data_IF_833816459550
#
_entry.id   IF_833816459550
#
_cell.length_a   1.000
_cell.length_b   1.000
_cell.length_c   1.000
_cell.angle_alpha   90.00
_cell.angle_beta   90.00
_cell.angle_gamma   90.00
#
_symmetry.space_group_name_H-M   'P 1'
#
loop_
_entity.id
_entity.type
_entity.pdbx_description
1 polymer ?
#
# COMPACT_ATOMS: atom_id res chain seq x y z
N UNK A 1 -13.44 10.19 -17.38
CA UNK A 1 -14.25 9.92 -16.32
C UNK A 1 -14.43 10.52 -15.22
N UNK A 2 -15.74 11.87 -15.55
CA UNK A 2 -15.60 12.77 -13.84
C UNK A 2 -16.03 11.79 -12.77
N UNK A 3 -14.95 11.87 -12.03
CA UNK A 3 -15.72 11.12 -10.83
C UNK A 3 -16.07 12.75 -9.91
N UNK A 4 -16.89 13.09 -10.53
CA UNK A 4 -18.15 13.79 -9.75
C UNK A 4 -19.26 13.41 -9.03
N UNK A 5 -18.84 13.31 -7.84
CA UNK A 5 -19.58 11.71 -7.04
C UNK A 5 -20.49 12.30 -7.36
N UNK A 6 -21.28 11.12 -7.39
CA UNK A 6 -22.76 10.56 -7.82
C UNK A 6 -24.04 11.26 -6.69
N UNK A 7 -22.72 11.13 -5.94
CA UNK A 7 -23.86 11.91 -4.07
C UNK A 7 -23.74 13.37 -3.97
N UNK A 8 -22.49 13.97 -4.94
CA UNK A 8 -22.26 15.87 -4.79
C UNK A 8 -23.78 16.29 -4.58
N UNK A 9 -24.74 15.94 -5.34
CA UNK A 9 -26.19 16.88 -5.28
C UNK A 9 -26.54 16.36 -3.53
N UNK A 10 -26.33 15.60 -2.64
CA UNK A 10 -26.53 14.77 -1.69
C UNK A 10 -25.70 15.87 -0.71
N UNK A 11 -24.55 16.13 -0.93
CA UNK A 11 -23.69 16.27 0.26
C UNK A 11 -23.91 17.79 1.35
N UNK A 12 -24.89 18.44 0.82
CA UNK A 12 -25.62 19.59 1.50
C UNK A 12 -25.44 19.48 3.09
N UNK A 13 -26.08 18.69 3.52
CA UNK A 13 -26.10 18.38 4.58
C UNK A 13 -24.23 18.03 5.50
N UNK A 14 -23.31 17.67 4.61
CA UNK A 14 -22.44 17.55 5.84
C UNK A 14 -21.37 18.85 5.98
N UNK A 15 -21.42 20.02 4.93
CA UNK A 15 -21.32 20.99 5.00
C UNK A 15 -21.95 22.17 6.28
N UNK A 16 -23.07 21.62 6.90
CA UNK A 16 -23.56 22.37 7.77
C UNK A 16 -23.21 21.69 9.22
N UNK A 17 -22.68 20.18 9.43
CA UNK A 17 -22.24 19.62 10.57
C UNK A 17 -20.78 19.44 10.67
N UNK A 18 -20.41 20.36 11.77
CA UNK A 18 -18.70 19.97 12.08
C UNK A 18 -19.21 18.64 12.56
N UNK A 19 -19.48 17.92 13.14
CA UNK A 19 -19.30 16.48 13.54
C UNK A 19 -19.08 15.87 12.05
N UNK A 20 -19.44 16.53 11.04
CA UNK A 20 -19.49 14.77 9.79
C UNK A 20 -18.07 15.63 8.93
N UNK A 21 -17.91 17.12 9.29
CA UNK A 21 -16.48 17.68 8.48
C UNK A 21 -15.56 16.91 9.40
N UNK A 22 -15.39 16.91 11.12
CA UNK A 22 -14.72 16.00 11.83
C UNK A 22 -14.31 14.63 11.51
N UNK A 23 -15.23 13.69 11.09
CA UNK A 23 -15.33 12.18 10.57
C UNK A 23 -14.69 12.34 9.55
N UNK A 24 -15.21 13.13 8.16
CA UNK A 24 -14.13 13.08 6.96
C UNK A 24 -12.98 13.39 6.78
N UNK A 25 -12.45 14.41 7.71
CA UNK A 25 -11.31 14.57 8.35
C UNK A 25 -10.14 13.39 8.70
N UNK A 26 -10.85 12.88 9.62
CA UNK A 26 -10.21 12.07 10.23
C UNK A 26 -9.99 10.36 9.86
N UNK A 27 -10.90 10.37 8.64
CA UNK A 27 -11.30 9.53 7.84
C UNK A 27 -10.20 9.40 6.75
N UNK A 28 -9.72 10.72 6.37
CA UNK A 28 -8.59 10.82 5.65
C UNK A 28 -7.03 10.77 6.22
N UNK A 29 -7.13 11.32 7.36
CA UNK A 29 -6.07 11.11 8.28
C UNK A 29 -5.54 9.93 8.54
N UNK A 30 -6.64 9.35 9.07
CA UNK A 30 -6.27 7.72 9.37
C UNK A 30 -5.96 6.93 8.05
N UNK A 31 -6.36 6.99 6.79
CA UNK A 31 -6.85 6.17 6.02
C UNK A 31 -5.56 6.33 4.87
N UNK A 32 -5.12 7.96 5.19
CA UNK A 32 -4.02 7.95 3.85
C UNK A 32 -2.57 8.90 4.89
N UNK A 33 -3.27 9.97 5.61
CA UNK A 33 -2.17 10.57 6.13
C UNK A 33 -1.26 9.75 6.98
N UNK A 34 -1.37 8.96 7.98
CA UNK A 34 -0.73 7.87 8.62
C UNK A 34 -0.19 7.34 8.06
N UNK A 35 -0.60 6.12 7.08
CA UNK A 35 -0.22 5.34 6.15
C UNK A 35 1.18 6.09 5.30
N UNK A 36 0.99 7.01 5.07
CA UNK A 36 1.36 7.57 3.94
C UNK A 36 2.91 8.29 4.75
N UNK A 37 2.83 8.66 6.20
CA UNK A 37 4.03 9.56 6.79
C UNK A 37 4.56 8.31 7.45
N UNK A 38 3.82 6.63 8.11
CA UNK A 38 4.69 5.71 8.25
C UNK A 38 5.75 5.04 6.87
N UNK A 39 5.12 5.35 5.97
CA UNK A 39 5.95 5.25 4.64
C UNK A 39 7.25 5.98 4.31
N UNK A 40 6.77 7.36 4.47
CA UNK A 40 8.11 8.24 4.30
C UNK A 40 9.31 8.45 5.73
N UNK A 41 8.60 7.69 6.39
CA UNK A 41 9.53 7.75 7.64
C UNK A 41 10.40 6.66 7.71
N UNK A 42 9.68 5.46 7.06
CA UNK A 42 10.45 4.36 6.76
C UNK A 42 11.07 4.59 5.89
N UNK A 43 11.05 4.95 4.48
CA UNK A 43 12.11 5.17 3.61
C UNK A 43 13.46 6.04 3.78
N UNK A 44 13.19 6.87 4.86
CA UNK A 44 13.75 7.83 5.90
C UNK A 44 15.31 7.01 6.34
N UNK A 45 14.48 5.78 6.68
CA UNK A 45 15.33 5.11 7.74
C UNK A 45 15.91 3.74 7.83
N UNK A 46 15.51 3.28 6.81
CA UNK A 46 15.71 1.76 5.88
C UNK A 46 15.97 1.41 4.64
N UNK A 47 17.13 0.93 4.01
CA UNK A 47 17.39 0.75 2.49
C UNK A 47 16.27 0.23 1.91
N UNK A 48 16.20 1.12 0.77
CA UNK A 48 15.34 0.55 -0.49
C UNK A 48 14.74 -1.12 -0.26
N UNK A 49 16.05 -1.69 -0.50
CA UNK A 49 15.81 -3.17 -0.25
C UNK A 49 14.77 -3.71 1.06
N UNK A 50 14.76 -3.52 1.64
CA UNK A 50 14.12 -4.05 2.93
C UNK A 50 13.06 -3.33 3.01
N UNK A 51 12.48 -2.20 2.37
CA UNK A 51 11.42 -1.70 2.11
C UNK A 51 10.47 -2.27 1.03
N UNK A 52 11.11 -2.58 0.10
CA UNK A 52 10.34 -2.99 -1.44
C UNK A 52 10.03 -4.61 -0.71
N UNK A 53 10.77 -5.16 0.23
CA UNK A 53 9.43 -6.67 1.10
C UNK A 53 8.80 -6.05 1.87
N UNK A 54 8.85 -5.10 2.48
CA UNK A 54 7.88 -4.96 3.45
C UNK A 54 6.41 -4.64 2.04
N UNK A 55 6.69 -3.57 1.15
CA UNK A 55 5.38 -3.80 0.05
C UNK A 55 5.10 -5.23 -0.41
N UNK A 56 5.88 -5.61 -0.73
CA UNK A 56 6.01 -7.34 -1.35
C UNK A 56 4.88 -7.97 -0.12
N UNK A 57 4.88 -7.73 1.30
CA UNK A 57 4.10 -8.37 1.71
C UNK A 57 2.62 -7.68 2.30
N UNK A 58 2.43 -6.51 1.57
CA UNK A 58 0.92 -6.00 1.42
C UNK A 58 -0.29 -6.93 1.55
N UNK A 59 -0.16 -7.27 0.10
CA UNK A 59 -1.18 -8.27 -0.64
C UNK A 59 -1.03 -9.74 0.60
N UNK A 60 -0.40 -9.92 1.85
CA UNK A 60 -0.73 -11.11 2.50
C UNK A 60 -1.19 -10.85 3.50
N UNK A 61 -0.97 -8.99 3.87
CA UNK A 61 -1.24 -8.52 5.14
C UNK A 61 -2.52 -7.90 4.77
N UNK A 62 -2.83 -7.38 3.85
CA UNK A 62 -4.44 -7.04 3.29
C UNK A 62 -5.25 -8.03 3.45
N UNK A 63 -5.11 -9.22 2.86
CA UNK A 63 -5.76 -10.52 3.34
C UNK A 63 -5.79 -11.03 4.17
N UNK A 64 -4.97 -11.19 5.23
CA UNK A 64 -5.08 -11.73 6.36
C UNK A 64 -6.13 -10.39 7.19
N UNK A 65 -5.70 -9.19 7.57
CA UNK A 65 -6.61 -8.45 7.86
C UNK A 65 -8.20 -8.76 7.13
N UNK A 66 -8.26 -8.56 6.16
CA UNK A 66 -9.68 -8.44 5.52
C UNK A 66 -10.10 -9.63 5.74
N UNK A 67 -9.99 -11.01 5.89
CA UNK A 67 -10.28 -12.20 6.87
C UNK A 67 -10.67 -11.92 8.11
N UNK A 68 -9.91 -11.49 8.58
CA UNK A 68 -10.08 -11.66 10.61
C UNK A 68 -11.05 -9.82 10.75
N UNK A 69 -10.90 -8.95 10.43
CA UNK A 69 -12.05 -7.60 10.25
C UNK A 69 -12.98 -7.79 9.88
N UNK A 70 -13.35 -8.44 8.27
CA UNK A 70 -13.94 -8.52 7.80
C UNK A 70 -15.11 -9.77 7.34
N UNK A 71 -14.50 -11.38 8.18
CA UNK A 71 -15.10 -11.95 8.02
C UNK A 71 -14.70 -12.69 6.87
N UNK A 72 -14.15 -12.17 5.75
CA UNK A 72 -13.98 -12.59 4.10
C UNK A 72 -12.78 -13.52 3.48
N UNK A 73 -13.60 -15.08 3.83
CA UNK A 73 -12.80 -16.31 3.80
C UNK A 73 -12.17 -15.82 1.89
N UNK A 74 -10.59 -15.68 2.66
CA UNK A 74 -10.12 -15.60 1.05
C UNK A 74 -10.20 -16.96 0.06
N UNK A 75 -10.66 -16.92 -1.27
CA UNK A 75 -10.81 -17.30 -2.41
C UNK A 75 -9.57 -18.29 -2.35
N UNK A 76 -9.79 -19.10 -3.64
CA UNK A 76 -8.51 -20.30 -4.24
C UNK A 76 -8.22 -19.03 -5.21
N UNK A 77 -8.87 -17.79 -5.63
CA UNK A 77 -7.99 -17.59 -6.66
C UNK A 77 -7.39 -15.81 -5.91
N UNK A 78 -8.05 -15.56 -5.00
CA UNK A 78 -7.13 -14.78 -4.06
C UNK A 78 -5.83 -15.17 -3.68
N UNK A 79 -5.56 -16.84 -3.08
CA UNK A 79 -4.82 -17.37 -2.61
C UNK A 79 -3.63 -17.54 -4.34
N UNK A 80 -4.16 -17.67 -5.41
CA UNK A 80 -3.37 -17.53 -6.46
C UNK A 80 -2.55 -16.35 -7.20
N UNK A 81 -3.86 -15.46 -6.73
CA UNK A 81 -2.69 -13.47 -6.90
C UNK A 81 -1.78 -13.29 -6.23
N UNK A 82 -2.52 -13.70 -4.51
CA UNK A 82 -1.39 -13.13 -4.09
C UNK A 82 0.25 -13.80 -4.17
N UNK A 83 0.28 -15.34 -4.71
CA UNK A 83 0.73 -16.39 -5.11
C UNK A 83 1.38 -15.76 -6.38
N UNK A 84 1.28 -15.18 -6.98
CA UNK A 84 1.49 -14.26 -8.61
C UNK A 84 1.95 -13.32 -8.11
N UNK A 85 2.00 -12.33 -7.40
CA UNK A 85 2.04 -11.43 -6.61
C UNK A 85 3.86 -11.45 -5.83
N UNK A 86 3.86 -12.85 -4.79
CA UNK A 86 4.99 -12.93 -4.24
C UNK A 86 6.12 -13.26 -5.19
N UNK A 87 5.82 -14.09 -5.91
CA UNK A 87 7.16 -14.59 -7.58
C UNK A 87 7.27 -13.49 -8.18
N UNK A 88 6.85 -12.39 -8.29
CA UNK A 88 6.83 -10.90 -9.18
C UNK A 88 7.82 -10.24 -8.27
N UNK A 89 7.87 -10.19 -6.97
CA UNK A 89 8.31 -9.32 -6.23
C UNK A 89 9.78 -10.27 -5.99
N UNK A 90 9.90 -11.63 -5.75
CA UNK A 90 11.08 -12.76 -5.82
C UNK A 90 11.83 -12.50 -6.82
N UNK A 91 11.57 -12.29 -8.12
CA UNK A 91 12.16 -12.29 -9.31
C UNK A 91 12.63 -10.34 -9.11
N UNK A 92 11.50 -9.39 -9.09
CA UNK A 92 12.22 -8.60 -9.01
C UNK A 92 12.88 -7.83 -8.25
N UNK A 93 13.41 -8.39 -6.95
CA UNK A 93 14.19 -8.01 -6.07
C UNK A 93 15.74 -9.09 -6.51
N UNK A 94 15.77 -10.28 -7.13
CA UNK A 94 17.08 -10.62 -7.89
C UNK A 94 17.61 -10.05 -8.45
N UNK A 95 17.06 -9.22 -9.37
CA UNK A 95 17.13 -8.08 -10.95
C UNK A 95 17.37 -7.21 -10.24
N UNK A 96 17.21 -6.38 -9.26
CA UNK A 96 18.01 -5.42 -8.50
C UNK A 96 19.66 -5.73 -7.98
N UNK A 97 19.72 -6.72 -7.15
CA UNK A 97 20.57 -7.67 -6.72
C UNK A 97 22.01 -7.70 -8.00
N UNK A 98 21.25 -8.25 -8.71
CA UNK A 98 22.43 -8.75 -9.97
C UNK A 98 22.77 -6.95 -11.06
N UNK A 99 21.77 -6.46 -11.32
CA UNK A 99 22.29 -5.12 -11.71
C UNK A 99 22.91 -3.75 -10.50
N UNK A 100 22.86 -3.98 -9.74
CA UNK A 100 23.75 -3.27 -8.49
C UNK A 100 25.19 -4.35 -8.31
N UNK A 101 25.55 -5.44 -8.14
CA UNK A 101 26.74 -6.32 -8.27
C UNK A 101 27.63 -5.62 -9.62
N UNK A 102 26.80 -5.72 -11.10
CA UNK A 102 27.38 -5.09 -12.33
C UNK A 102 27.68 -3.63 -12.05
N UNK A 103 27.16 -2.64 -11.80
CA UNK A 103 27.57 -1.34 -11.37
C UNK A 103 28.85 -1.27 -10.45
N UNK A 104 29.17 -2.26 -9.38
CA UNK A 104 30.44 -2.46 -8.80
C UNK A 104 31.38 -2.72 -9.03
N UNK A 105 30.96 -3.79 -10.21
CA UNK A 105 32.38 -4.58 -10.91
C UNK A 105 32.52 -3.50 -11.95
N UNK A 106 32.01 -2.78 -12.33
CA UNK A 106 32.60 -1.60 -13.84
C UNK A 106 33.05 -0.77 -13.08
N UNK A 107 33.29 -0.33 -12.03
CA UNK A 107 33.96 0.62 -11.33
C UNK A 107 35.42 0.51 -10.59
N UNK A 108 36.51 0.35 -11.48
CA UNK A 108 37.76 0.00 -11.10
C UNK A 108 38.29 0.84 -10.29
N UNK A 109 38.33 1.18 -8.93
CA UNK A 109 39.40 2.09 -8.37
C UNK A 109 41.06 1.65 -8.53
#
# INVERSE_FOLDING_TARGET
VVLTPTGAPWSGPVWVSPVLLLLCCATGVFSNAIGYGIDQFTMRRIPIRRFSVLLALLPVTASLVGWIALDQRPSGLDVAGIALVLVGVAVQERDEIERVERVVRTDPA
#
